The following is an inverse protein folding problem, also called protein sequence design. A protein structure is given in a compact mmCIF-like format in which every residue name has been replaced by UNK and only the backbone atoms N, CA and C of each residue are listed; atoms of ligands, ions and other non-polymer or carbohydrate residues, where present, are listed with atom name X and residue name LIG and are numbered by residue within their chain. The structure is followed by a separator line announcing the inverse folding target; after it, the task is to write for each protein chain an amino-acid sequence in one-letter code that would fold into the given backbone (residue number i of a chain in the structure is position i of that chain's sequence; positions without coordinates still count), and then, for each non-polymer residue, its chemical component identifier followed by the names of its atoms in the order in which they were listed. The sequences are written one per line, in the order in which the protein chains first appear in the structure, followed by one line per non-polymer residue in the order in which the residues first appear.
data_IF_576469928570
#
_entry.id   IF_576469928570
#
_cell.length_a   1.000
_cell.length_b   1.000
_cell.length_c   1.000
_cell.angle_alpha   90.00
_cell.angle_beta   90.00
_cell.angle_gamma   90.00
#
_symmetry.space_group_name_H-M   'P 1'
#
loop_
_entity.id
_entity.type
_entity.pdbx_description
1 polymer ?
#
# COMPACT_ATOMS: atom_id res chain seq x y z
N UNK A 1 -3.33 -15.52 -14.80
CA UNK A 1 -2.19 -14.42 -14.38
C UNK A 1 -2.90 -13.53 -13.24
N UNK A 2 -2.67 -13.21 -11.98
CA UNK A 2 -3.18 -12.13 -11.19
C UNK A 2 -1.90 -11.69 -11.09
N UNK A 3 -2.74 -10.02 -10.26
CA UNK A 3 -2.21 -9.11 -10.10
C UNK A 3 -2.04 -8.60 -8.53
N UNK A 4 -0.83 -8.25 -7.90
CA UNK A 4 -0.58 -8.59 -6.41
C UNK A 4 0.69 -6.76 -6.46
N UNK A 5 -0.25 -5.87 -5.43
CA UNK A 5 0.47 -4.40 -5.85
C UNK A 5 0.77 -4.35 -3.88
N UNK A 6 1.08 -3.27 -3.74
CA UNK A 6 0.86 -2.44 -2.88
C UNK A 6 0.26 -1.34 -3.51
N UNK A 7 0.04 -0.22 -2.11
CA UNK A 7 -0.86 1.07 -2.74
C UNK A 7 0.02 2.06 -3.02
N UNK A 8 0.62 2.57 -1.58
CA UNK A 8 1.11 3.74 -0.92
C UNK A 8 2.17 3.65 -1.71
N UNK A 9 3.05 4.88 -2.47
CA UNK A 9 3.88 5.05 -3.85
C UNK A 9 4.08 3.82 -4.68
N UNK A 10 3.40 3.10 -4.79
CA UNK A 10 3.29 2.43 -5.95
C UNK A 10 2.32 2.15 -7.07
N UNK A 11 0.66 2.32 -6.32
CA UNK A 11 -0.37 2.80 -7.10
C UNK A 11 -0.57 4.19 -7.04
N UNK A 12 -0.64 4.89 -6.02
CA UNK A 12 -0.32 6.22 -5.78
C UNK A 12 0.76 6.70 -6.21
N UNK A 13 1.16 8.15 -6.53
CA UNK A 13 1.90 8.68 -6.79
C UNK A 13 3.09 9.11 -5.57
N UNK A 14 4.46 9.57 -5.74
CA UNK A 14 5.32 9.33 -4.58
C UNK A 14 5.46 11.18 -4.66
N UNK A 15 5.19 11.75 -5.53
CA UNK A 15 5.38 13.10 -5.99
C UNK A 15 5.07 13.30 -7.17
N UNK A 16 4.39 14.89 -6.93
CA UNK A 16 3.71 15.93 -8.06
C UNK A 16 4.22 17.11 -7.33
N UNK A 17 4.63 17.68 -9.05
CA UNK A 17 5.44 19.35 -8.99
C UNK A 17 6.11 19.55 -8.15
N UNK A 18 6.98 18.62 -7.89
CA UNK A 18 8.14 18.51 -6.69
C UNK A 18 7.35 18.88 -5.14
N UNK A 19 6.58 18.33 -5.11
CA UNK A 19 6.21 18.25 -3.99
C UNK A 19 5.70 17.17 -3.46
N UNK A 20 5.50 16.24 -2.32
CA UNK A 20 5.51 14.79 -2.00
C UNK A 20 3.43 14.39 -1.85
N UNK A 21 3.12 13.61 -2.27
CA UNK A 21 2.11 13.15 -2.29
C UNK A 21 2.20 12.31 -0.87
N UNK A 22 0.78 12.60 -0.64
CA UNK A 22 0.29 11.88 1.06
C UNK A 22 0.21 10.44 0.73
N UNK A 23 0.68 9.42 1.54
CA UNK A 23 0.47 8.22 1.89
C UNK A 23 -0.95 8.15 2.77
N UNK A 24 -2.01 6.81 2.42
CA UNK A 24 -3.13 6.97 3.17
C UNK A 24 -3.12 6.74 4.73
N UNK A 25 -2.20 7.02 5.11
CA UNK A 25 -1.91 7.78 6.66
C UNK A 25 -1.36 8.71 6.63
N UNK A 26 -1.05 10.00 5.38
CA UNK A 26 -0.71 11.13 5.48
C UNK A 26 -1.57 11.31 5.25
N UNK A 27 -3.23 11.22 4.55
CA UNK A 27 -4.30 11.60 4.58
C UNK A 27 -4.89 11.99 5.39
N UNK A 28 -4.94 10.97 6.95
CA UNK A 28 -5.53 11.10 7.38
C UNK A 28 -4.83 11.98 8.29
N UNK A 29 -3.59 11.84 8.58
CA UNK A 29 -2.64 12.78 9.76
C UNK A 29 -2.93 14.07 9.41
N UNK A 30 -2.39 14.32 8.22
CA UNK A 30 -3.30 15.72 8.12
C UNK A 30 -4.13 16.43 7.81
N UNK A 31 -5.58 15.40 8.11
CA UNK A 31 -6.73 16.04 7.62
C UNK A 31 -6.87 16.81 8.98
N UNK A 32 -8.43 17.43 8.58
CA UNK A 32 -9.41 18.60 9.46
C UNK A 32 -9.56 17.62 10.58
N UNK A 33 -9.49 16.63 10.51
CA UNK A 33 -9.90 15.82 11.57
C UNK A 33 -9.33 15.75 13.24
N UNK A 34 -8.10 15.60 12.88
CA UNK A 34 -7.03 15.59 13.82
C UNK A 34 -6.18 17.27 14.23
N UNK A 35 -6.19 17.35 15.60
CA UNK A 35 -6.00 18.17 16.10
C UNK A 35 -4.57 18.41 16.57
N UNK A 36 -4.06 19.77 16.48
CA UNK A 36 -3.31 20.16 15.92
C UNK A 36 -1.78 19.35 17.41
N UNK A 37 -2.28 19.29 18.61
CA UNK A 37 -1.73 18.79 19.15
C UNK A 37 -1.37 16.88 18.30
N UNK A 38 -2.40 16.53 18.30
CA UNK A 38 -2.31 15.06 17.85
C UNK A 38 -1.30 14.95 16.11
N UNK A 39 -1.56 16.31 15.32
CA UNK A 39 -0.43 16.03 14.18
C UNK A 39 0.87 16.18 14.76
N UNK A 40 0.74 17.09 15.90
CA UNK A 40 2.33 16.98 16.39
C UNK A 40 3.00 15.64 16.73
N UNK A 41 2.27 15.14 17.87
CA UNK A 41 2.28 13.80 17.98
C UNK A 41 3.03 12.52 17.21
N UNK A 42 1.62 12.80 16.05
CA UNK A 42 2.02 12.02 14.56
C UNK A 42 3.59 12.07 14.25
N UNK A 43 3.93 13.61 13.90
CA UNK A 43 5.16 13.91 13.64
C UNK A 43 6.53 13.88 14.21
N UNK A 44 6.10 13.76 15.71
CA UNK A 44 7.55 13.18 16.39
C UNK A 44 7.72 11.62 16.41
N UNK A 45 6.11 10.86 16.09
CA UNK A 45 7.06 9.29 15.84
C UNK A 45 7.52 9.26 14.58
N UNK A 46 7.01 9.84 13.83
CA UNK A 46 7.72 9.74 12.34
C UNK A 46 9.14 9.99 12.16
N UNK A 47 9.37 11.43 12.84
CA UNK A 47 10.71 11.31 13.16
C UNK A 47 11.78 10.85 13.62
N UNK A 48 11.05 9.99 15.06
CA UNK A 48 11.73 8.79 15.85
C UNK A 48 11.97 7.29 14.86
N UNK A 49 10.88 7.22 13.88
CA UNK A 49 10.99 5.95 13.73
C UNK A 49 11.50 5.54 12.19
N UNK A 50 11.04 6.42 11.39
CA UNK A 50 11.40 6.45 9.81
C UNK A 50 12.78 6.32 9.93
N UNK A 51 13.82 7.17 10.00
CA UNK A 51 15.27 7.10 10.24
C UNK A 51 16.14 5.43 10.39
N UNK A 52 15.01 4.68 11.30
CA UNK A 52 15.18 3.28 11.69
C UNK A 52 14.75 2.58 10.87
N UNK A 53 13.49 2.49 10.35
CA UNK A 53 12.95 1.99 8.75
C UNK A 53 13.74 2.01 8.03
N UNK A 54 14.39 3.33 7.37
CA UNK A 54 15.31 3.25 6.23
C UNK A 54 16.59 3.06 6.83
N UNK A 55 16.98 2.70 7.95
CA UNK A 55 18.74 2.46 7.92
C UNK A 55 19.25 0.98 7.94
N UNK A 56 20.04 1.51 6.42
CA UNK A 56 20.86 0.08 5.87
C UNK A 56 21.52 -0.87 7.22
N UNK A 57 22.04 -0.62 8.16
CA UNK A 57 22.96 -0.93 8.93
C UNK A 57 22.36 -1.84 9.87
N UNK A 58 20.32 -1.76 9.55
CA UNK A 58 19.89 -2.06 11.25
C UNK A 58 19.50 -3.66 10.48
N UNK A 59 19.39 -5.00 11.10
CA UNK A 59 18.58 -5.90 10.22
C UNK A 59 17.33 -5.97 10.53
N UNK A 60 16.49 -6.58 9.81
CA UNK A 60 15.18 -7.11 10.02
C UNK A 60 14.74 -7.50 11.25
N UNK A 61 15.20 -8.62 11.58
CA UNK A 61 15.02 -8.91 13.39
C UNK A 61 14.65 -7.68 14.20
N UNK A 62 15.74 -6.90 14.07
CA UNK A 62 15.91 -5.65 14.90
C UNK A 62 14.71 -4.45 14.59
N UNK A 63 14.49 -4.60 13.78
CA UNK A 63 13.49 -3.27 12.88
C UNK A 63 12.29 -3.55 13.26
N UNK A 64 11.46 -5.22 13.10
CA UNK A 64 10.57 -5.37 13.17
C UNK A 64 9.93 -5.42 14.79
N UNK A 65 10.04 -5.07 15.73
CA UNK A 65 9.43 -5.24 17.00
C UNK A 65 9.40 -3.51 17.08
N UNK A 66 10.08 -2.66 16.41
CA UNK A 66 10.30 -0.79 16.00
C UNK A 66 9.21 -0.49 15.56
N UNK A 67 9.08 -1.14 14.31
CA UNK A 67 7.63 -0.97 13.59
C UNK A 67 6.38 -1.13 13.96
N UNK A 68 6.49 -2.48 14.40
CA UNK A 68 5.07 -2.91 15.72
C UNK A 68 4.97 -1.80 16.60
N UNK A 69 5.66 -0.66 17.01
CA UNK A 69 5.94 -0.05 18.21
C UNK A 69 5.14 0.72 17.43
N UNK A 70 5.79 1.53 16.46
CA UNK A 70 5.41 2.96 15.81
C UNK A 70 4.05 2.64 14.95
N UNK A 71 3.42 1.81 14.74
CA UNK A 71 2.22 1.73 13.96
C UNK A 71 1.29 1.38 15.19
N UNK A 72 1.44 0.95 16.26
CA UNK A 72 0.78 0.58 17.61
C UNK A 72 0.18 1.98 17.96
N UNK A 73 1.23 2.64 18.75
CA UNK A 73 1.09 3.90 18.82
C UNK A 73 0.45 5.35 17.54
N UNK A 74 0.81 5.17 16.62
CA UNK A 74 0.24 5.93 16.00
C UNK A 74 -1.33 5.70 15.68
N UNK A 75 -1.75 4.50 15.94
CA UNK A 75 -3.10 3.83 15.48
C UNK A 75 -3.92 4.20 16.75
N UNK A 76 -2.91 4.07 17.32
CA UNK A 76 -3.68 4.75 19.06
C UNK A 76 -3.83 6.12 19.15
N UNK A 77 -3.14 6.48 18.90
CA UNK A 77 -3.24 8.06 18.58
C UNK A 77 -4.44 9.05 18.09
N UNK A 78 -4.37 8.06 16.78
CA UNK A 78 -5.56 8.02 15.53
C UNK A 78 -6.93 7.88 16.31
N UNK A 79 -6.96 7.05 17.32
CA UNK A 79 -8.40 6.44 17.46
C UNK A 79 -8.52 7.43 18.71
N UNK A 80 -7.54 8.07 19.32
CA UNK A 80 -7.96 9.35 20.29
C UNK A 80 -8.43 10.04 19.84
N UNK A 81 -8.55 10.33 18.54
CA UNK A 81 -8.87 11.73 17.55
C UNK A 81 -10.40 12.02 17.82
N UNK A 82 -11.38 10.17 18.06
CA UNK A 82 -12.39 10.39 17.75
C UNK A 82 -12.83 10.99 16.08
N UNK A 83 -12.15 10.09 15.08
CA UNK A 83 -12.54 10.03 13.64
C UNK A 83 -14.01 9.94 13.67
N UNK A 84 -14.93 10.14 12.49
CA UNK A 84 -16.13 9.62 12.34
C UNK A 84 -15.86 9.34 11.12
N UNK A 85 -16.52 7.71 10.80
CA UNK A 85 -16.50 7.17 9.62
C UNK A 85 -17.16 7.89 8.54
N UNK A 86 -18.10 9.16 8.60
CA UNK A 86 -18.97 9.89 7.79
C UNK A 86 -17.67 10.62 6.92
N UNK A 87 -16.71 11.03 8.24
CA UNK A 87 -15.54 11.76 7.53
C UNK A 87 -14.39 11.51 6.53
N UNK A 88 -14.54 9.98 6.42
CA UNK A 88 -13.52 9.39 5.77
C UNK A 88 -14.02 9.75 4.14
N UNK A 89 -14.69 10.12 3.53
CA UNK A 89 -15.13 10.03 2.03
C UNK A 89 -14.96 12.06 1.75
N UNK A 90 -14.87 12.82 2.74
CA UNK A 90 -14.54 14.05 2.72
C UNK A 90 -13.02 14.23 3.01
N UNK A 91 -12.83 13.63 4.01
CA UNK A 91 -11.17 14.23 4.18
C UNK A 91 -10.47 13.39 2.82
N UNK A 92 -10.39 11.79 2.27
CA UNK A 92 -10.08 11.87 0.90
C UNK A 92 -10.17 12.73 -0.47
N UNK A 93 -11.26 13.60 -0.33
CA UNK A 93 -11.83 14.40 -1.21
C UNK A 93 -10.64 15.75 -0.86
N UNK A 94 -10.72 16.21 0.00
CA UNK A 94 -9.92 16.92 0.40
C UNK A 94 -8.11 16.91 0.70
N UNK A 95 -7.88 15.82 0.40
CA UNK A 95 -6.68 15.46 0.19
C UNK A 95 -5.86 15.58 -0.81
N UNK A 96 -4.74 15.78 -1.07
CA UNK A 96 -3.82 16.12 -2.36
C UNK A 96 -3.42 14.72 -2.87
N UNK A 97 -4.01 13.22 -2.74
CA UNK A 97 -3.89 12.39 -3.00
C UNK A 97 -3.72 12.12 -4.55
N UNK A 98 -2.60 11.12 -5.05
CA UNK A 98 -2.89 10.97 -6.50
C UNK A 98 -2.53 9.78 -6.96
N UNK A 99 -3.51 8.92 -8.15
CA UNK A 99 -3.09 7.85 -8.33
C UNK A 99 -1.95 8.01 -9.71
N UNK A 100 -1.11 7.08 -9.74
CA UNK A 100 0.00 7.48 -11.16
C UNK A 100 -0.95 7.27 -12.37
N UNK A 101 -0.47 7.95 -13.29
CA UNK A 101 -0.84 8.12 -14.68
C UNK A 101 -0.71 6.54 -14.88
N UNK A 102 -2.15 6.14 -15.88
CA UNK A 102 -1.97 5.39 -16.31
C UNK A 102 -3.09 4.47 -15.37
N UNK A 103 -3.52 4.75 -14.36
CA UNK A 103 -3.98 3.98 -13.58
C UNK A 103 -5.44 3.08 -13.74
N UNK A 104 -6.41 4.25 -15.00
CA UNK A 104 -7.65 3.39 -15.38
C UNK A 104 -7.70 2.81 -16.13
N UNK A 105 -6.34 2.63 -16.97
CA UNK A 105 -5.99 1.45 -17.96
C UNK A 105 -5.72 0.39 -17.03
N UNK A 106 -5.29 0.37 -16.36
CA UNK A 106 -4.59 -0.70 -15.45
C UNK A 106 -5.81 -1.68 -14.61
N UNK A 107 -6.61 -0.72 -14.06
CA UNK A 107 -7.76 -1.29 -13.09
C UNK A 107 -8.82 -1.71 -14.74
N UNK A 108 -8.83 -0.63 -15.49
CA UNK A 108 -10.35 -1.48 -16.22
C UNK A 108 -10.08 -2.70 -16.72
N UNK A 109 -8.54 -2.86 -17.47
CA UNK A 109 -8.06 -4.06 -18.12
C UNK A 109 -8.03 -5.36 -17.13
N UNK A 110 -7.92 -4.81 -16.59
CA UNK A 110 -7.56 -5.86 -14.79
C UNK A 110 -9.40 -6.57 -15.07
N UNK A 111 -10.29 -6.25 -14.95
CA UNK A 111 -11.35 -5.88 -14.75
C UNK A 111 -11.90 -6.97 -15.86
N UNK A 112 -12.11 -5.79 -16.95
CA UNK A 112 -12.42 -6.82 -18.33
C UNK A 112 -12.12 -8.14 -18.50
N UNK A 113 -11.19 -8.27 -18.02
CA UNK A 113 -9.77 -10.19 -18.13
C UNK A 113 -10.76 -10.91 -16.82
N UNK A 114 -11.20 -10.02 -16.42
CA UNK A 114 -11.55 -10.98 -14.80
C UNK A 114 -10.08 -11.21 -14.10
N UNK A 115 -9.33 -10.49 -13.96
CA UNK A 115 -7.57 -10.29 -13.47
C UNK A 115 -7.85 -10.17 -11.91
N UNK A 116 -7.74 -11.39 -10.98
CA UNK A 116 -7.77 -11.04 -9.94
C UNK A 116 -6.40 -9.44 -9.35
N UNK A 117 -6.75 -8.37 -8.80
CA UNK A 117 -6.06 -7.35 -8.59
C UNK A 117 -6.02 -7.86 -6.74
N UNK A 118 -4.94 -8.05 -6.27
CA UNK A 118 -4.72 -7.93 -4.76
C UNK A 118 -3.86 -6.47 -4.42
N UNK A 119 -4.71 -5.67 -3.68
CA UNK A 119 -3.99 -4.51 -2.99
C UNK A 119 -3.66 -4.96 -1.44
N UNK A 120 -2.29 -5.13 -1.41
CA UNK A 120 -1.55 -5.60 0.07
C UNK A 120 -1.07 -4.63 0.50
N UNK A 121 -1.44 -3.80 1.51
CA UNK A 121 -0.75 -2.53 2.11
C UNK A 121 -0.98 -2.37 3.43
N UNK A 122 0.40 -1.43 4.01
CA UNK A 122 0.34 -1.35 4.94
C UNK A 122 -0.04 0.02 5.74
N UNK A 123 -0.68 0.47 4.84
CA UNK A 123 -1.60 1.64 5.11
C UNK A 123 -2.86 1.49 5.66
N UNK A 124 -3.75 2.78 5.60
CA UNK A 124 -5.03 2.32 6.07
C UNK A 124 -5.95 2.09 5.39
N UNK A 125 -6.67 0.75 5.12
CA UNK A 125 -7.65 0.49 4.44
C UNK A 125 -8.94 1.01 3.67
N UNK A 126 -9.77 1.69 5.08
CA UNK A 126 -10.37 2.80 4.84
C UNK A 126 -10.39 3.79 3.78
N UNK A 127 -9.15 4.43 4.10
CA UNK A 127 -9.01 5.67 3.32
C UNK A 127 -8.74 5.32 1.57
N UNK A 128 -7.69 3.67 1.68
CA UNK A 128 -7.03 3.50 0.57
C UNK A 128 -8.57 2.88 -0.40
N UNK A 129 -9.38 2.31 0.02
CA UNK A 129 -11.04 1.76 -0.11
C UNK A 129 -11.51 3.07 -0.72
N UNK A 130 -11.53 4.03 -0.12
CA UNK A 130 -12.41 5.40 -0.58
C UNK A 130 -11.44 6.03 -1.84
N UNK A 131 -10.08 6.11 -2.05
CA UNK A 131 -9.69 6.92 -2.72
C UNK A 131 -9.74 5.96 -3.66
N UNK A 132 -10.20 4.65 -3.58
CA UNK A 132 -10.11 3.77 -5.62
C UNK A 132 -11.44 3.97 -5.59
N UNK A 133 -12.70 4.42 -4.70
CA UNK A 133 -14.18 4.58 -4.99
C UNK A 133 -14.15 5.60 -5.59
N UNK A 134 -13.49 7.06 -5.04
CA UNK A 134 -13.39 8.26 -5.43
C UNK A 134 -13.16 8.23 -6.98
N UNK A 135 -11.66 7.53 -7.19
CA UNK A 135 -11.23 7.43 -8.33
C UNK A 135 -12.34 6.30 -10.06
N UNK A 136 -13.39 5.78 -9.02
CA UNK A 136 -14.17 4.65 -9.63
C UNK A 136 -13.48 3.81 -10.39
N UNK A 137 -12.59 3.11 -9.59
CA UNK A 137 -11.71 2.02 -10.04
C UNK A 137 -11.90 0.83 -9.15
N UNK A 138 -12.72 1.17 -8.29
CA UNK A 138 -12.53 0.19 -7.17
C UNK A 138 -13.92 -1.40 -7.60
N UNK A 139 -13.22 -2.19 -8.39
CA UNK A 139 -13.97 -2.63 -9.29
C UNK A 139 -14.29 -4.06 -8.67
N UNK A 140 -15.11 -5.14 -8.85
CA UNK A 140 -15.01 -6.34 -8.32
C UNK A 140 -14.29 -7.22 -7.80
N UNK A 141 -13.30 -7.50 -8.52
CA UNK A 141 -11.75 -8.02 -8.97
C UNK A 141 -10.61 -7.44 -8.08
N UNK A 142 -10.85 -6.45 -7.13
CA UNK A 142 -10.00 -5.57 -6.67
C UNK A 142 -10.36 -6.60 -5.59
N UNK A 143 -9.14 -7.05 -4.65
CA UNK A 143 -9.43 -7.31 -3.09
C UNK A 143 -8.31 -6.57 -2.53
N UNK A 144 -8.58 -5.77 -1.21
CA UNK A 144 -7.86 -4.97 -0.51
C UNK A 144 -7.76 -5.59 0.73
N UNK A 145 -6.08 -6.06 1.17
CA UNK A 145 -5.82 -6.42 2.59
C UNK A 145 -4.78 -5.20 3.06
N UNK A 146 -5.17 -4.64 4.38
CA UNK A 146 -4.60 -3.58 5.29
C UNK A 146 -5.11 -3.31 6.20
N UNK A 147 -4.49 -2.03 6.88
CA UNK A 147 -5.38 -2.00 8.34
C UNK A 147 -6.43 -1.07 8.59
N UNK A 148 -7.80 -1.90 8.49
CA UNK A 148 -8.95 -1.09 8.38
C UNK A 148 -9.35 -0.69 9.75
N UNK A 149 -10.05 0.03 10.21
CA UNK A 149 -10.89 0.85 11.34
C UNK A 149 -11.56 -0.03 11.40
N UNK A 150 -12.19 0.08 12.98
CA UNK A 150 -13.07 -0.44 13.71
C UNK A 150 -13.95 0.61 14.41
N UNK A 151 -15.05 1.25 13.59
CA UNK A 151 -15.86 1.95 14.44
C UNK A 151 -17.31 1.36 15.34
N UNK A 152 -17.24 2.00 16.71
CA UNK A 152 -18.23 1.87 17.83
C UNK A 152 -20.21 1.97 16.94
N UNK A 153 -21.20 1.87 17.41
CA UNK A 153 -22.06 1.92 17.06
C UNK A 153 -22.16 3.09 16.81
N UNK A 154 -21.98 4.56 16.74
CA UNK A 154 -21.95 6.08 16.84
C UNK A 154 -20.93 6.03 15.35
N UNK A 155 -20.09 5.26 15.36
CA UNK A 155 -19.61 5.60 13.93
C UNK A 155 -18.46 6.31 14.13
N UNK A 156 -17.53 6.06 15.54
CA UNK A 156 -16.42 6.90 16.10
C UNK A 156 -15.30 5.44 16.12
N UNK A 157 -14.47 5.78 15.25
CA UNK A 157 -13.01 5.03 15.17
C UNK A 157 -12.88 5.21 16.64
N UNK A 158 -12.83 3.24 17.00
CA UNK A 158 -12.37 3.36 18.77
C UNK A 158 -10.83 2.46 18.52
N UNK A 159 -10.51 1.73 17.37
CA UNK A 159 -9.03 0.91 17.45
C UNK A 159 -9.19 0.41 15.96
N UNK A 160 -8.36 -0.06 15.45
CA UNK A 160 -7.64 -0.39 14.33
C UNK A 160 -7.54 -2.30 14.48
N UNK A 161 -7.77 -3.07 13.85
CA UNK A 161 -8.66 -4.12 13.49
C UNK A 161 -6.60 -4.92 13.39
N UNK A 162 -6.92 -6.36 14.09
CA UNK A 162 -6.14 -6.82 13.88
C UNK A 162 -6.12 -8.11 12.84
N UNK A 163 -5.02 -8.57 12.51
CA UNK A 163 -3.34 -8.45 12.21
C UNK A 163 -2.78 -6.82 12.41
N UNK A 164 -1.99 -6.56 12.63
CA UNK A 164 -1.28 -5.19 12.56
C UNK A 164 -0.24 -5.36 11.34
N UNK A 165 -0.36 -4.51 10.27
CA UNK A 165 -0.04 -4.72 8.80
C UNK A 165 1.48 -3.51 9.03
N UNK A 166 2.77 -3.93 8.99
CA UNK A 166 3.54 -3.04 8.96
C UNK A 166 4.53 -3.35 7.01
N UNK A 167 5.32 -2.18 6.90
CA UNK A 167 6.71 -2.61 6.50
C UNK A 167 7.29 -3.92 5.92
N UNK A 168 7.55 -4.56 7.19
CA UNK A 168 8.03 -6.09 7.37
C UNK A 168 7.47 -7.22 7.58
N UNK A 169 6.12 -7.52 7.51
CA UNK A 169 5.57 -8.36 8.02
C UNK A 169 3.99 -8.76 6.54
N UNK A 170 4.28 -8.08 5.51
CA UNK A 170 3.39 -8.30 4.45
C UNK A 170 4.07 -9.31 3.40
N UNK A 171 3.43 -10.43 4.29
CA UNK A 171 3.70 -12.00 3.76
C UNK A 171 2.71 -13.03 4.33
N UNK A 172 2.95 -14.15 4.17
CA UNK A 172 1.58 -15.21 4.11
C UNK A 172 1.34 -15.00 5.73
N UNK A 173 1.95 -15.10 6.76
CA UNK A 173 1.78 -14.87 8.02
C UNK A 173 0.51 -13.90 8.49
N UNK A 174 0.85 -13.06 7.98
CA UNK A 174 -0.71 -11.86 8.03
C UNK A 174 -1.88 -12.48 7.17
N UNK A 175 -1.98 -13.47 6.18
CA UNK A 175 -3.08 -13.90 5.22
C UNK A 175 -3.63 -15.76 5.91
N UNK A 176 -2.72 -15.67 6.79
CA UNK A 176 -3.18 -17.14 7.94
C UNK A 176 -4.43 -17.22 8.19
N UNK A 177 -5.22 -18.20 7.84
CA UNK A 177 -6.72 -18.16 7.59
C UNK A 177 -7.54 -17.65 6.71
N UNK A 178 -7.41 -17.16 5.28
CA UNK A 178 -8.09 -16.26 4.35
C UNK A 178 -7.92 -17.46 3.76
N UNK A 179 -8.75 -17.88 2.65
CA UNK A 179 -8.98 -18.44 1.67
C UNK A 179 -8.43 -17.97 0.15
N UNK A 180 -8.27 -16.24 -0.01
CA UNK A 180 -8.34 -15.54 -0.93
C UNK A 180 -7.30 -16.24 -2.14
N UNK A 181 -5.67 -16.85 -1.48
CA UNK A 181 -5.15 -17.26 -2.58
C UNK A 181 -5.46 -18.78 -2.88
N UNK A 182 -6.59 -19.68 -1.76
CA UNK A 182 -6.65 -21.35 -2.15
C UNK A 182 -7.46 -20.53 -3.27
N UNK A 183 -8.53 -19.83 -3.65
CA UNK A 183 -9.12 -19.83 -4.34
C UNK A 183 -8.95 -19.29 -5.68
N UNK A 184 -7.87 -18.81 -5.95
CA UNK A 184 -6.83 -18.56 -6.96
C UNK A 184 -5.79 -19.77 -7.36
N UNK A 185 -5.52 -20.32 -6.97
CA UNK A 185 -4.69 -21.52 -6.85
C UNK A 185 -4.47 -22.01 -8.70
N UNK A 186 -5.57 -22.06 -9.43
CA UNK A 186 -5.51 -21.94 -10.97
C UNK A 186 -4.36 -20.80 -11.95
N UNK A 187 -4.59 -19.89 -10.91
CA UNK A 187 -3.22 -18.57 -11.47
C UNK A 187 -2.08 -18.36 -11.15
N UNK A 188 -1.07 -19.23 -12.13
CA UNK A 188 0.03 -19.28 -11.15
C UNK A 188 0.98 -18.43 -12.06
N UNK A 189 0.78 -17.16 -12.91
CA UNK A 189 1.60 -16.23 -13.19
C UNK A 189 1.02 -14.84 -12.49
N UNK A 190 2.09 -14.38 -12.11
CA UNK A 190 2.35 -13.56 -11.01
C UNK A 190 2.65 -11.99 -11.84
N UNK A 191 2.04 -10.93 -11.55
CA UNK A 191 3.03 -9.90 -11.73
C UNK A 191 2.53 -8.88 -10.33
N UNK A 192 3.81 -8.32 -9.26
CA UNK A 192 3.83 -7.84 -8.33
C UNK A 192 4.57 -6.57 -8.25
N UNK A 193 4.00 -5.55 -8.10
CA UNK A 193 4.05 -4.25 -7.66
C UNK A 193 4.48 -3.61 -6.62
N UNK A 194 5.02 -3.23 -6.00
CA UNK A 194 5.50 -2.63 -4.69
C UNK A 194 6.65 -2.06 -4.67
N UNK A 195 6.91 -0.64 -4.35
CA UNK A 195 7.66 0.73 -4.22
C UNK A 195 9.17 0.26 -2.64
N UNK A 196 9.23 -0.90 -2.11
CA UNK A 196 9.68 -1.10 -0.92
C UNK A 196 10.22 -2.78 -1.01
N UNK A 197 11.81 -2.96 -0.20
CA UNK A 197 12.30 -4.60 -0.63
C UNK A 197 11.00 -5.36 0.68
N UNK A 198 10.22 -4.61 1.58
CA UNK A 198 8.85 -5.92 2.12
C UNK A 198 7.80 -6.21 1.08
N UNK A 199 7.64 -5.59 0.10
CA UNK A 199 6.81 -5.64 -0.98
C UNK A 199 7.09 -6.91 -1.82
N UNK A 200 8.75 -7.61 -1.52
CA UNK A 200 8.81 -8.47 -2.40
C UNK A 200 8.42 -10.32 -1.99
N UNK A 201 7.87 -9.92 -0.84
CA UNK A 201 7.04 -11.32 0.16
C UNK A 201 5.58 -11.13 0.21
N UNK A 202 5.00 -10.24 -0.52
CA UNK A 202 3.38 -9.85 -0.71
C UNK A 202 2.94 -11.44 -1.86
N UNK A 203 3.50 -12.02 -2.39
CA UNK A 203 3.22 -13.52 -3.07
C UNK A 203 3.45 -14.90 -2.13
N UNK A 204 4.01 -14.85 -1.07
CA UNK A 204 4.57 -15.75 -0.48
C UNK A 204 3.32 -16.90 -0.02
N UNK A 205 2.33 -16.26 0.23
CA UNK A 205 0.80 -16.96 0.45
C UNK A 205 0.57 -17.41 -1.02
N UNK A 206 1.30 -17.36 -2.06
CA UNK A 206 0.67 -17.73 -3.70
C UNK A 206 1.14 -19.57 -3.49
N UNK A 207 -0.13 -20.65 -3.66
CA UNK A 207 0.05 -22.06 -3.25
C UNK A 207 1.19 -22.68 -4.77
N UNK A 208 1.06 -22.05 -5.23
CA UNK A 208 1.53 -22.39 -6.78
C UNK A 208 1.97 -21.22 -7.73
N UNK A 209 3.68 -21.16 -8.40
CA UNK A 209 3.93 -19.95 -8.84
C UNK A 209 4.79 -20.44 -9.57
N UNK A 210 4.18 -20.43 -10.78
CA UNK A 210 5.20 -21.40 -12.12
C UNK A 210 5.77 -19.55 -12.71
N UNK A 211 5.31 -18.75 -13.11
CA UNK A 211 5.93 -17.21 -13.29
C UNK A 211 5.64 -16.07 -12.73
N UNK A 212 6.57 -15.21 -12.00
CA UNK A 212 6.59 -14.46 -11.35
C UNK A 212 7.64 -13.21 -11.94
N UNK A 213 7.14 -11.75 -12.19
CA UNK A 213 7.28 -10.60 -12.61
C UNK A 213 7.36 -9.71 -11.65
N UNK A 214 8.08 -9.29 -10.92
CA UNK A 214 8.34 -8.54 -9.85
C UNK A 214 8.96 -6.64 -10.58
N UNK A 215 7.89 -5.79 -10.22
CA UNK A 215 8.05 -4.44 -11.25
C UNK A 215 8.34 -3.35 -9.47
N UNK A 216 9.39 -2.80 -9.20
CA UNK A 216 9.85 -2.08 -8.27
C UNK A 216 9.91 -0.66 -8.66
N UNK A 217 9.11 0.26 -8.09
CA UNK A 217 9.00 1.47 -8.00
C UNK A 217 10.69 2.22 -6.67
N UNK A 218 11.39 2.52 -7.35
CA UNK A 218 12.40 3.57 -6.48
C UNK A 218 12.16 5.12 -6.40
N UNK A 219 11.65 5.07 -5.96
CA UNK A 219 10.84 6.76 -5.76
C UNK A 219 11.85 7.57 -4.46
N UNK A 220 12.64 7.20 -4.21
CA UNK A 220 13.58 7.98 -2.90
C UNK A 220 15.11 7.24 -2.81
N UNK A 221 15.45 7.83 -2.85
CA UNK A 221 17.64 7.80 -2.13
C UNK A 221 17.83 7.26 -3.40
N UNK A 222 17.72 7.33 -4.82
CA UNK A 222 17.96 6.63 -5.72
C UNK A 222 19.28 6.39 -5.82
N UNK A 223 20.21 6.92 -5.47
CA UNK A 223 21.92 6.29 -5.77
C UNK A 223 22.17 5.58 -5.26
N UNK A 224 21.62 5.59 -3.54
CA UNK A 224 21.87 4.57 -2.92
C UNK A 224 21.24 3.54 -2.52
N UNK A 225 19.79 3.31 -3.49
CA UNK A 225 18.75 2.11 -2.69
C UNK A 225 19.43 1.19 -4.24
N UNK A 226 19.68 1.88 -5.39
CA UNK A 226 19.83 1.45 -6.77
C UNK A 226 20.13 0.28 -7.07
N UNK A 227 21.47 -0.46 -6.39
CA UNK A 227 22.12 -1.65 -6.41
C UNK A 227 21.25 -2.35 -6.14
N UNK A 228 20.87 -2.17 -4.57
CA UNK A 228 19.73 -2.94 -3.76
C UNK A 228 18.18 -3.62 -4.50
N UNK A 229 17.82 -2.61 -5.20
CA UNK A 229 16.74 -2.75 -6.21
C UNK A 229 17.11 -3.47 -7.16
N UNK A 230 17.69 -3.42 -7.78
CA UNK A 230 18.22 -3.79 -9.40
C UNK A 230 18.92 -5.67 -9.04
N UNK A 231 19.60 -5.76 -7.61
CA UNK A 231 19.30 -6.81 -7.32
C UNK A 231 18.48 -7.96 -6.64
N UNK A 232 16.87 -7.33 -6.79
CA UNK A 232 15.98 -7.63 -6.06
C UNK A 232 14.69 -7.52 -6.60
N UNK A 233 14.43 -6.67 -7.63
CA UNK A 233 13.66 -6.55 -8.59
C UNK A 233 13.49 -6.79 -9.63
N UNK A 234 13.12 -7.73 -10.69
CA UNK A 234 13.21 -7.72 -12.29
C UNK A 234 13.27 -6.60 -13.14
N UNK A 235 12.70 -5.81 -12.89
CA UNK A 235 12.41 -4.34 -13.29
C UNK A 235 12.51 -2.95 -12.40
N UNK A 236 13.39 -2.03 -12.69
CA UNK A 236 12.99 -0.82 -11.62
C UNK A 236 12.96 0.09 -12.38
N UNK A 237 11.75 0.64 -11.53
CA UNK A 237 11.65 2.21 -12.76
C UNK A 237 11.99 3.26 -11.32
N UNK A 238 12.74 4.07 -11.63
CA UNK A 238 13.60 5.30 -10.87
C UNK A 238 12.73 6.62 -10.99
N UNK A 239 12.03 6.59 -10.41
CA UNK A 239 11.12 8.09 -10.17
C UNK A 239 10.12 8.38 -11.45
N UNK A 240 9.91 7.51 -11.69
CA UNK A 240 8.35 7.20 -12.49
C UNK A 240 7.08 7.47 -11.89
N UNK A 241 6.10 8.15 -12.57
CA UNK A 241 5.07 8.43 -11.59
C UNK A 241 3.81 7.99 -12.65
N UNK A 242 4.15 6.75 -13.28
CA UNK A 242 3.16 6.37 -14.59
C UNK A 242 3.44 4.76 -13.98
N UNK A 243 2.48 3.98 -14.55
CA UNK A 243 1.97 3.16 -14.79
C UNK A 243 1.97 1.75 -15.96
N UNK A 244 3.23 2.87 -17.40
CA UNK A 244 3.30 2.55 -18.45
C UNK A 244 3.66 1.35 -18.86
N UNK A 245 4.64 0.66 -17.67
CA UNK A 245 5.12 -0.74 -17.99
C UNK A 245 4.81 -1.25 -17.96
N UNK A 246 4.27 -1.86 -16.38
CA UNK A 246 3.04 -2.86 -16.63
C UNK A 246 1.76 -2.63 -17.49
N UNK A 247 1.41 -1.63 -17.61
CA UNK A 247 0.11 -1.62 -18.88
C UNK A 247 0.81 -2.19 -20.45
N UNK A 248 1.75 -1.66 -20.40
CA UNK A 248 2.67 -2.10 -21.74
C UNK A 248 2.82 -3.27 -21.78
N UNK A 249 3.46 -4.31 -20.77
CA UNK A 249 3.26 -5.61 -20.47
C UNK A 249 1.93 -6.32 -20.23
N UNK A 250 0.73 -5.78 -19.74
CA UNK A 250 -0.95 -6.39 -19.58
C UNK A 250 -1.10 -6.29 -21.23
N UNK A 251 -0.77 -5.51 -22.25
CA UNK A 251 -1.55 -5.43 -23.24
C UNK A 251 -0.57 -6.47 -24.25
N UNK A 252 0.77 -6.62 -24.38
CA UNK A 252 1.58 -8.05 -24.73
C UNK A 252 0.46 -9.18 -24.00
N UNK A 253 0.68 -9.09 -23.28
CA UNK A 253 0.45 -10.61 -22.62
C UNK A 253 -1.32 -11.01 -22.77
N UNK A 254 -2.20 -9.75 -23.16
CA UNK A 254 -3.81 -10.41 -23.33
C UNK A 254 -3.93 -10.16 -24.73
N UNK A 255 -2.41 -10.30 -25.37
CA UNK A 255 -3.01 -10.18 -26.85
C UNK A 255 -3.57 -9.19 -27.56
N UNK A 256 -3.50 -7.80 -27.28
CA UNK A 256 -3.58 -6.67 -27.93
C UNK A 256 -2.59 -5.18 -28.43
#
# INVERSE_FOLDING_TARGET
LQVISDFDMTLSRFGCNGRRCPTSHNILDNSRVISEDGKKKLKELLHYYYPIEIDPNRSLEEKRPLMVEWWTRAHELLSQQKIQRGDIAQIVRESDVMLRDGFSELFERLHEHNIPLFIFSAGVGDVLEEVLRQANVFYPNVNVVSNYMHFDDKGILTQFKAPLIHTYNKNNSVLQGTEYFQQLSSRTNIILLGDSMGDLTMADGVPRVENILKIGFLNDKVEERREKYVGAYDIVLECDETLDVVNGILRHVLSE
#
